data_IF_331663157004
#
_entry.id   IF_331663157004
#
_cell.length_a   1.000
_cell.length_b   1.000
_cell.length_c   1.000
_cell.angle_alpha   90.00
_cell.angle_beta   90.00
_cell.angle_gamma   90.00
#
_symmetry.space_group_name_H-M   'P 1'
#
loop_
_entity.id
_entity.type
_entity.pdbx_description
1 polymer ?
#
# COMPACT_ATOMS: atom_id res chain seq x y z
N UNK A 1 -5.12 -33.93 -9.15
CA UNK A 1 -6.69 -34.85 -8.55
C UNK A 1 -6.04 -36.14 -8.70
N UNK A 2 -5.93 -36.38 -7.21
CA UNK A 2 -5.27 -37.78 -7.30
C UNK A 2 -6.33 -39.04 -7.30
N UNK A 3 -7.57 -39.03 -7.29
CA UNK A 3 -8.62 -39.83 -8.00
C UNK A 3 -8.44 -40.62 -9.00
N UNK A 4 -8.31 -40.27 -9.97
CA UNK A 4 -8.29 -40.62 -11.81
C UNK A 4 -7.37 -42.19 -12.42
N UNK A 5 -6.11 -41.89 -11.74
CA UNK A 5 -5.24 -42.96 -11.54
C UNK A 5 -5.65 -44.26 -10.61
N UNK A 6 -6.54 -44.14 -9.80
CA UNK A 6 -6.88 -45.51 -8.85
C UNK A 6 -8.02 -45.83 -9.36
N UNK A 7 -9.05 -45.21 -10.27
CA UNK A 7 -9.77 -45.79 -11.60
C UNK A 7 -9.30 -46.54 -12.65
N UNK A 8 -8.37 -46.03 -13.03
CA UNK A 8 -7.42 -46.51 -13.92
C UNK A 8 -7.18 -47.86 -13.48
N UNK A 9 -6.24 -47.66 -11.96
CA UNK A 9 -5.84 -49.12 -11.81
C UNK A 9 -7.46 -50.53 -11.26
N UNK A 10 -8.09 -49.57 -10.80
CA UNK A 10 -9.09 -50.94 -10.96
C UNK A 10 -9.96 -51.50 -12.04
N UNK A 11 -9.80 -50.17 -13.29
CA UNK A 11 -10.16 -50.97 -14.87
C UNK A 11 -9.06 -51.89 -15.15
N UNK A 12 -7.52 -51.49 -15.21
CA UNK A 12 -6.79 -52.50 -15.24
C UNK A 12 -7.06 -54.11 -14.25
N UNK A 13 -7.36 -54.08 -13.04
CA UNK A 13 -7.82 -54.88 -12.18
C UNK A 13 -8.97 -55.92 -13.10
N UNK A 14 -9.57 -55.22 -13.42
CA UNK A 14 -10.93 -55.44 -14.61
C UNK A 14 -10.50 -56.56 -15.47
N UNK A 15 -9.81 -55.54 -16.28
CA UNK A 15 -9.29 -56.25 -17.18
C UNK A 15 -8.30 -57.60 -17.18
N UNK A 16 -7.50 -57.47 -15.92
CA UNK A 16 -7.09 -58.68 -16.06
C UNK A 16 -7.82 -59.94 -15.44
N UNK A 17 -8.63 -59.62 -14.13
CA UNK A 17 -9.46 -60.66 -14.19
C UNK A 17 -10.40 -61.70 -15.28
N UNK A 18 -11.14 -60.31 -15.79
CA UNK A 18 -12.03 -60.73 -17.33
C UNK A 18 -10.83 -61.50 -18.60
N UNK A 19 -9.73 -61.38 -18.26
CA UNK A 19 -8.52 -61.96 -19.24
C UNK A 19 -8.43 -63.34 -18.38
N UNK A 20 -8.33 -63.61 -17.24
CA UNK A 20 -7.70 -64.51 -16.90
C UNK A 20 -9.21 -65.47 -16.71
N UNK A 21 -10.21 -65.02 -16.45
CA UNK A 21 -11.70 -65.34 -16.90
C UNK A 21 -11.87 -66.31 -18.58
N UNK A 22 -11.56 -65.47 -19.11
CA UNK A 22 -11.61 -66.13 -20.64
C UNK A 22 -10.45 -67.48 -20.90
N UNK A 23 -9.59 -67.77 -20.42
CA UNK A 23 -8.62 -68.40 -20.21
C UNK A 23 -9.49 -69.93 -19.71
N UNK A 24 -10.26 -69.79 -19.08
CA UNK A 24 -10.81 -71.08 -18.27
C UNK A 24 -12.19 -71.22 -18.26
N UNK A 25 -12.64 -70.64 -19.19
CA UNK A 25 -14.17 -70.57 -20.12
C UNK A 25 -14.29 -71.53 -20.54
N UNK A 26 -15.57 -72.07 -21.03
CA UNK A 26 -15.60 -72.71 -22.74
C UNK A 26 -15.57 -71.73 -23.60
N UNK A 27 -15.68 -72.29 -24.96
CA UNK A 27 -15.77 -71.47 -26.25
C UNK A 27 -16.85 -70.28 -26.73
N UNK A 28 -18.11 -71.18 -26.19
CA UNK A 28 -19.85 -70.03 -26.55
C UNK A 28 -18.99 -68.69 -25.49
N UNK A 29 -18.85 -68.49 -24.54
CA UNK A 29 -18.69 -67.68 -23.92
C UNK A 29 -17.46 -66.44 -23.96
N UNK A 30 -16.12 -67.04 -24.30
CA UNK A 30 -15.23 -66.58 -24.49
C UNK A 30 -14.85 -65.10 -25.52
N UNK A 31 -16.10 -65.06 -26.51
CA UNK A 31 -16.00 -64.09 -27.11
C UNK A 31 -16.29 -62.75 -26.15
N UNK A 32 -17.60 -62.92 -25.41
CA UNK A 32 -18.05 -61.81 -24.08
C UNK A 32 -17.05 -61.29 -23.92
N UNK A 33 -16.19 -62.12 -22.78
CA UNK A 33 -14.87 -61.87 -22.19
C UNK A 33 -13.78 -61.29 -22.67
N UNK A 34 -13.75 -61.59 -23.94
CA UNK A 34 -12.66 -60.42 -24.88
C UNK A 34 -13.15 -59.57 -25.05
N UNK A 35 -14.43 -58.88 -25.04
CA UNK A 35 -15.03 -57.67 -25.84
C UNK A 35 -14.79 -57.17 -24.53
N UNK A 36 -15.56 -57.56 -22.93
CA UNK A 36 -15.27 -57.14 -21.32
C UNK A 36 -13.82 -56.55 -21.35
N UNK A 37 -12.78 -57.33 -21.64
CA UNK A 37 -11.44 -57.47 -21.46
C UNK A 37 -11.11 -55.63 -22.45
N UNK A 38 -11.15 -56.01 -23.58
CA UNK A 38 -10.86 -54.92 -24.63
C UNK A 38 -11.46 -53.68 -24.20
N UNK A 39 -13.20 -53.28 -23.51
CA UNK A 39 -13.47 -52.46 -22.87
C UNK A 39 -12.65 -51.76 -22.04
N UNK A 40 -12.28 -52.41 -20.92
CA UNK A 40 -12.01 -52.32 -19.81
C UNK A 40 -10.28 -51.65 -20.27
N UNK A 41 -9.92 -52.13 -21.09
CA UNK A 41 -8.69 -52.21 -21.34
C UNK A 41 -8.38 -50.76 -21.74
N UNK A 42 -8.86 -50.42 -22.30
CA UNK A 42 -9.18 -49.39 -23.18
C UNK A 42 -9.63 -47.66 -22.37
N UNK A 43 -11.13 -48.26 -21.20
CA UNK A 43 -11.15 -47.12 -20.50
C UNK A 43 -9.63 -46.95 -19.61
N UNK A 44 -9.21 -47.74 -18.88
CA UNK A 44 -8.18 -48.30 -18.33
C UNK A 44 -7.01 -46.97 -18.77
N UNK A 45 -6.73 -46.92 -19.98
CA UNK A 45 -5.80 -46.47 -21.33
C UNK A 45 -6.54 -44.54 -21.10
N UNK A 46 -7.48 -45.02 -21.44
CA UNK A 46 -7.91 -43.48 -21.41
C UNK A 46 -8.33 -42.24 -19.92
N UNK A 47 -8.28 -43.48 -18.89
CA UNK A 47 -8.07 -42.82 -17.14
C UNK A 47 -6.71 -42.44 -16.99
N UNK A 48 -5.94 -42.98 -17.59
CA UNK A 48 -4.59 -43.11 -17.62
C UNK A 48 -4.05 -41.65 -18.03
N UNK A 49 -4.26 -41.83 -19.14
CA UNK A 49 -4.03 -40.47 -20.16
C UNK A 49 -4.60 -39.31 -19.57
N UNK A 50 -5.75 -39.03 -18.71
CA UNK A 50 -6.44 -37.96 -17.68
C UNK A 50 -5.77 -37.97 -17.22
N UNK A 51 -5.83 -38.67 -16.21
CA UNK A 51 -4.67 -38.63 -14.88
C UNK A 51 -3.32 -38.28 -15.28
N UNK A 52 -2.55 -38.14 -15.97
CA UNK A 52 -1.24 -37.96 -16.91
C UNK A 52 -0.86 -36.57 -17.20
N UNK A 53 -2.12 -35.72 -17.36
CA UNK A 53 -2.70 -34.28 -18.30
C UNK A 53 -2.83 -33.54 -17.20
N UNK A 54 -2.09 -32.07 -16.49
CA UNK A 54 -2.49 -31.32 -15.93
C UNK A 54 -2.08 -29.66 -16.60
N UNK A 55 -2.78 -29.07 -16.37
CA UNK A 55 -2.65 -27.66 -17.17
C UNK A 55 -1.96 -26.48 -15.67
N UNK A 56 -0.82 -25.82 -16.16
CA UNK A 56 -0.50 -24.81 -14.96
C UNK A 56 -0.72 -23.54 -15.74
N UNK A 57 -1.25 -22.46 -14.70
CA UNK A 57 -1.98 -21.18 -15.47
C UNK A 57 -0.72 -20.39 -15.90
N UNK A 58 -1.03 -18.93 -16.54
CA UNK A 58 0.12 -18.50 -17.16
C UNK A 58 0.20 -17.45 -15.93
N UNK A 59 1.78 -17.37 -15.50
CA UNK A 59 2.48 -16.72 -14.09
C UNK A 59 2.43 -17.61 -13.42
N UNK A 60 2.20 -19.05 -12.96
CA UNK A 60 2.58 -20.35 -12.26
C UNK A 60 3.83 -20.84 -12.82
N UNK A 61 4.27 -21.75 -11.66
CA UNK A 61 5.21 -22.95 -11.73
C UNK A 61 4.25 -23.88 -11.37
N UNK A 62 4.57 -24.76 -11.58
CA UNK A 62 4.29 -26.12 -11.18
C UNK A 62 5.24 -27.15 -10.87
N UNK A 63 5.33 -27.41 -9.74
CA UNK A 63 6.29 -28.35 -8.78
C UNK A 63 5.23 -29.40 -8.92
N UNK A 64 6.06 -30.75 -10.25
CA UNK A 64 5.64 -31.85 -10.08
C UNK A 64 6.44 -32.73 -9.03
N UNK A 65 5.46 -33.18 -7.96
CA UNK A 65 5.40 -33.80 -6.92
C UNK A 65 5.68 -35.55 -6.84
N UNK A 66 6.19 -36.24 -6.25
CA UNK A 66 6.41 -38.10 -6.48
C UNK A 66 6.03 -38.36 -5.21
N UNK A 67 5.48 -38.89 -4.60
CA UNK A 67 5.00 -39.26 -3.46
C UNK A 67 5.51 -37.86 -2.16
N UNK A 68 4.94 -37.09 -2.52
CA UNK A 68 5.45 -35.47 -1.63
C UNK A 68 6.51 -34.93 -2.16
N UNK A 69 7.74 -35.32 -2.38
CA UNK A 69 8.71 -35.42 -3.16
C UNK A 69 9.14 -33.84 -4.05
N UNK A 70 9.16 -33.09 -4.39
CA UNK A 70 9.31 -32.29 -5.97
C UNK A 70 10.34 -33.20 -6.79
N UNK A 71 10.44 -33.41 -7.65
CA UNK A 71 11.20 -34.20 -8.87
C UNK A 71 11.17 -33.72 -9.59
N UNK A 72 10.43 -31.87 -9.79
CA UNK A 72 10.79 -31.75 -11.52
C UNK A 72 10.09 -29.83 -11.52
N UNK A 73 10.42 -29.43 -12.08
CA UNK A 73 9.17 -27.87 -12.06
C UNK A 73 8.90 -27.86 -14.02
N UNK A 74 7.95 -27.43 -14.11
CA UNK A 74 7.41 -26.72 -15.21
C UNK A 74 6.93 -25.31 -15.07
N UNK A 75 7.19 -24.65 -16.11
CA UNK A 75 6.67 -23.41 -16.45
C UNK A 75 5.01 -23.49 -16.67
N UNK A 76 4.34 -22.05 -17.30
CA UNK A 76 3.35 -22.31 -17.69
C UNK A 76 2.77 -23.08 -18.92
N UNK A 77 1.51 -23.50 -18.77
CA UNK A 77 1.19 -24.31 -20.25
C UNK A 77 0.73 -25.75 -19.59
N UNK A 78 0.89 -26.58 -20.21
CA UNK A 78 0.30 -28.21 -20.67
C UNK A 78 1.79 -29.14 -20.22
N UNK A 79 1.20 -29.25 -18.88
CA UNK A 79 2.35 -30.75 -18.69
C UNK A 79 1.82 -32.27 -18.46
N UNK A 80 2.75 -33.08 -19.36
CA UNK A 80 2.25 -34.48 -19.26
C UNK A 80 3.81 -35.04 -17.96
N UNK A 81 2.71 -35.82 -17.31
CA UNK A 81 3.47 -36.47 -16.13
C UNK A 81 3.29 -37.67 -15.83
N UNK A 82 3.95 -38.37 -14.83
CA UNK A 82 3.76 -39.69 -14.80
C UNK A 82 2.31 -39.59 -13.99
N UNK A 83 1.49 -40.80 -14.14
CA UNK A 83 -0.56 -40.37 -13.39
C UNK A 83 -0.64 -40.41 -11.85
N UNK A 84 0.71 -41.37 -11.15
CA UNK A 84 0.69 -41.09 -9.93
C UNK A 84 1.81 -39.65 -9.20
N UNK A 85 2.10 -39.31 -10.08
CA UNK A 85 2.83 -37.75 -9.88
C UNK A 85 1.74 -36.60 -9.38
N UNK A 86 1.84 -35.69 -8.65
CA UNK A 86 0.80 -34.70 -8.69
C UNK A 86 2.05 -33.12 -9.15
N UNK A 87 0.96 -32.38 -9.37
CA UNK A 87 1.37 -30.63 -9.84
C UNK A 87 0.98 -29.86 -9.10
N UNK A 88 1.63 -29.65 -8.36
CA UNK A 88 1.27 -28.22 -7.26
C UNK A 88 1.46 -26.78 -7.94
N UNK A 89 1.09 -25.49 -7.84
CA UNK A 89 0.62 -24.61 -8.98
C UNK A 89 1.20 -23.90 -7.48
N UNK A 90 2.45 -23.04 -7.36
CA UNK A 90 3.23 -21.55 -6.88
C UNK A 90 2.88 -20.35 -7.91
N UNK A 91 2.38 -19.53 -7.72
CA UNK A 91 2.04 -17.56 -8.25
C UNK A 91 3.51 -16.84 -8.03
N UNK A 92 3.99 -17.00 -9.38
CA UNK A 92 5.47 -16.20 -9.62
C UNK A 92 4.36 -14.57 -9.63
N UNK A 93 3.05 -14.41 -9.97
CA UNK A 93 3.00 -13.53 -10.47
C UNK A 93 2.81 -12.05 -8.72
N UNK A 94 2.77 -11.04 -9.24
CA UNK A 94 2.67 -9.72 -8.47
C UNK A 94 1.59 -9.99 -7.43
N UNK A 95 1.70 -10.50 -5.52
CA UNK A 95 0.99 -10.02 -5.39
C UNK A 95 0.95 -8.79 -3.91
N UNK A 96 -0.26 -8.19 -3.89
CA UNK A 96 -0.25 -7.23 -3.17
C UNK A 96 -1.07 -7.92 -1.66
N UNK A 97 -0.33 -7.65 -0.35
CA UNK A 97 -0.62 -7.91 0.97
C UNK A 97 -0.84 -5.95 1.46
N UNK A 98 -1.90 -5.92 2.01
CA UNK A 98 -1.87 -4.81 2.65
C UNK A 98 -2.50 -5.26 4.18
N UNK A 99 -2.41 -4.52 5.27
CA UNK A 99 -2.58 -4.73 6.87
C UNK A 99 -2.89 -2.91 6.67
N UNK A 100 -4.58 -2.97 7.24
CA UNK A 100 -5.11 -1.66 7.05
C UNK A 100 -6.20 -1.41 7.85
N UNK A 101 -6.12 -0.62 8.94
CA UNK A 101 -7.29 -0.51 10.05
C UNK A 101 -7.94 0.76 9.69
N UNK A 102 -9.40 1.25 9.42
CA UNK A 102 -10.33 2.60 10.25
C UNK A 102 -9.67 2.76 10.91
N UNK A 103 -9.20 2.98 11.85
CA UNK A 103 -9.18 3.59 13.14
C UNK A 103 -8.23 3.14 14.10
N UNK A 104 -7.63 3.86 15.49
CA UNK A 104 -6.69 3.41 15.80
C UNK A 104 -7.86 2.14 17.11
N UNK A 105 -8.92 2.38 17.63
CA UNK A 105 -9.77 1.28 18.09
C UNK A 105 -9.88 -0.11 17.64
N UNK A 106 -10.19 -0.19 16.14
CA UNK A 106 -10.47 -1.19 15.11
C UNK A 106 -9.00 -1.61 15.31
N UNK A 107 -7.63 -1.12 14.90
CA UNK A 107 -6.59 -1.54 14.93
C UNK A 107 -6.13 -2.19 16.29
N UNK A 108 -6.39 -1.69 17.24
CA UNK A 108 -5.91 -2.00 18.72
C UNK A 108 -6.97 -3.58 18.90
N UNK A 109 -8.27 -3.66 18.40
CA UNK A 109 -8.88 -4.87 18.35
C UNK A 109 -8.66 -5.74 17.11
N UNK A 110 -7.94 -5.57 16.84
CA UNK A 110 -7.23 -6.84 15.45
C UNK A 110 -8.37 -6.64 14.36
N UNK A 111 -9.30 -5.45 13.78
CA UNK A 111 -10.05 -5.38 12.92
C UNK A 111 -9.20 -4.54 11.86
N UNK A 112 -9.16 -5.71 10.76
CA UNK A 112 -8.81 -4.92 9.73
C UNK A 112 -10.31 -4.00 8.81
N UNK A 113 -9.40 -3.21 7.45
CA UNK A 113 -10.00 -2.45 6.93
C UNK A 113 -10.65 -3.23 5.65
N UNK A 114 -11.54 -3.30 5.06
CA UNK A 114 -11.73 -3.78 3.79
C UNK A 114 -11.14 -5.34 3.74
N UNK A 115 -11.56 -5.94 4.35
CA UNK A 115 -11.42 -7.19 4.55
C UNK A 115 -9.37 -8.08 4.53
N UNK A 116 -8.48 -7.09 4.75
CA UNK A 116 -7.48 -7.08 4.87
C UNK A 116 -7.06 -7.10 6.02
N UNK A 117 -6.31 -7.91 6.60
CA UNK A 117 -5.38 -7.69 7.91
C UNK A 117 -5.34 -6.76 8.63
N UNK A 118 -5.53 -6.66 9.61
CA UNK A 118 -4.95 -5.48 10.92
C UNK A 118 -4.16 -4.57 10.48
N UNK A 119 -4.10 -3.58 10.55
CA UNK A 119 -2.68 -2.64 11.01
C UNK A 119 -1.94 -3.12 12.29
N UNK A 120 -0.54 -3.53 11.54
CA UNK A 120 0.88 -3.75 12.56
C UNK A 120 0.81 -2.94 13.62
N UNK A 121 0.57 -3.58 14.84
CA UNK A 121 1.31 -3.13 16.57
C UNK A 121 2.50 -3.18 16.16
N UNK A 122 3.05 -1.75 16.42
CA UNK A 122 4.49 -1.53 16.87
C UNK A 122 4.72 -0.59 18.07
N UNK A 123 5.99 -1.26 18.35
CA UNK A 123 6.69 -0.62 19.75
C UNK A 123 7.52 1.01 19.62
N UNK A 124 7.04 2.20 19.65
CA UNK A 124 8.14 3.15 19.43
C UNK A 124 9.34 3.15 20.36
N UNK A 125 10.33 4.13 20.19
CA UNK A 125 11.31 4.23 20.98
C UNK A 125 10.97 4.77 22.39
N UNK A 126 10.06 5.78 22.65
CA UNK A 126 9.54 6.12 23.69
C UNK A 126 8.58 5.50 24.63
N UNK A 127 8.69 4.10 24.20
CA UNK A 127 7.99 3.01 24.94
C UNK A 127 6.29 2.70 24.76
N UNK A 128 5.88 4.05 23.87
CA UNK A 128 4.27 4.20 23.26
C UNK A 128 4.28 2.72 22.10
N UNK A 129 2.77 2.78 21.86
CA UNK A 129 2.36 1.96 21.04
C UNK A 129 2.05 2.35 19.99
N UNK A 130 1.98 2.22 19.05
CA UNK A 130 1.54 2.32 17.45
C UNK A 130 1.09 1.61 16.56
N UNK A 131 0.01 1.81 15.85
CA UNK A 131 -0.84 0.90 14.80
C UNK A 131 0.10 1.34 13.63
N UNK A 132 0.17 0.17 12.50
CA UNK A 132 0.74 1.13 11.10
C UNK A 132 0.08 0.18 10.27
N UNK A 133 -0.81 1.14 9.06
CA UNK A 133 -1.09 0.39 8.27
C UNK A 133 0.28 -0.14 6.82
N UNK A 134 0.55 -1.00 6.65
CA UNK A 134 1.69 -1.10 5.74
C UNK A 134 0.63 -2.00 4.28
N UNK A 135 0.89 -1.34 3.34
CA UNK A 135 1.09 -1.71 1.73
C UNK A 135 2.37 -2.32 1.22
N UNK A 136 2.48 -3.93 0.89
CA UNK A 136 3.57 -4.63 0.47
C UNK A 136 3.24 -5.15 -0.87
N UNK A 137 4.11 -4.80 -1.69
CA UNK A 137 3.86 -5.96 -3.29
C UNK A 137 5.36 -6.59 -2.85
N UNK A 138 4.80 -7.62 -3.24
CA UNK A 138 5.80 -8.98 -3.74
C UNK A 138 5.81 -9.47 -4.83
N UNK A 139 7.09 -10.82 -5.01
CA UNK A 139 6.78 -11.70 -5.76
C UNK A 139 7.55 -13.03 -5.46
N UNK A 140 7.52 -13.86 -6.08
CA UNK A 140 8.52 -15.06 -5.97
C UNK A 140 9.16 -15.08 -6.86
N UNK A 141 10.81 -15.51 -7.16
CA UNK A 141 11.53 -15.45 -7.71
C UNK A 141 11.57 -16.57 -8.86
N UNK A 142 11.85 -16.26 -10.15
CA UNK A 142 11.85 -17.19 -11.04
C UNK A 142 13.12 -18.23 -10.57
N UNK A 143 12.26 -19.66 -10.47
CA UNK A 143 13.39 -20.81 -10.27
C UNK A 143 13.31 -20.86 -8.64
N UNK A 144 12.58 -20.25 -7.49
CA UNK A 144 12.71 -19.94 -6.31
C UNK A 144 11.67 -21.44 -5.89
N UNK A 145 11.23 -21.39 -6.72
CA UNK A 145 9.67 -21.75 -6.38
C UNK A 145 9.65 -23.55 -5.48
N UNK A 146 10.83 -24.11 -5.96
CA UNK A 146 11.17 -25.79 -5.93
C UNK A 146 11.68 -25.75 -4.55
N UNK A 147 12.70 -24.53 -3.62
CA UNK A 147 13.05 -24.64 -2.95
C UNK A 147 11.98 -24.19 -1.58
N UNK A 148 11.28 -23.19 -1.99
CA UNK A 148 10.14 -22.90 -1.24
C UNK A 148 9.16 -24.09 -0.65
N UNK A 149 8.85 -24.99 -1.63
CA UNK A 149 8.23 -25.84 -1.50
C UNK A 149 8.46 -26.85 -1.00
N UNK A 150 10.02 -27.12 -0.80
CA UNK A 150 10.60 -27.99 -0.26
C UNK A 150 10.89 -27.78 1.96
N UNK A 151 10.78 -26.05 1.81
CA UNK A 151 11.28 -25.68 3.16
C UNK A 151 9.15 -25.34 3.75
N UNK A 152 8.42 -24.85 3.22
CA UNK A 152 7.15 -24.70 3.46
C UNK A 152 6.59 -25.74 3.00
N UNK A 153 6.49 -26.96 2.74
CA UNK A 153 5.68 -27.56 1.93
C UNK A 153 4.60 -27.62 2.63
N UNK A 154 3.48 -28.43 2.14
CA UNK A 154 1.86 -28.90 2.79
C UNK A 154 0.90 -29.08 1.88
N UNK A 155 -0.28 -28.70 1.99
CA UNK A 155 -1.57 -28.74 1.01
C UNK A 155 -1.53 -27.61 0.54
N UNK A 156 -1.05 -26.28 1.47
CA UNK A 156 -1.20 -24.62 0.94
C UNK A 156 -0.15 -23.80 0.73
N UNK A 157 0.88 -24.18 0.26
CA UNK A 157 1.90 -23.87 0.30
C UNK A 157 2.33 -22.51 0.27
N UNK A 158 1.67 -22.10 -0.75
CA UNK A 158 1.77 -20.56 -0.96
C UNK A 158 0.74 -19.58 -0.21
N UNK A 159 -0.13 -20.22 0.75
CA UNK A 159 -0.64 -19.56 1.88
C UNK A 159 0.46 -19.44 2.84
N UNK A 160 1.56 -20.55 2.89
CA UNK A 160 2.20 -20.52 4.49
C UNK A 160 3.38 -19.92 3.88
N UNK A 161 3.93 -19.72 3.12
CA UNK A 161 4.76 -18.67 2.72
C UNK A 161 4.25 -17.51 3.07
N UNK A 162 3.34 -16.72 2.40
CA UNK A 162 2.55 -15.56 2.71
C UNK A 162 2.68 -15.14 4.26
N UNK A 163 2.32 -16.49 4.72
CA UNK A 163 1.70 -16.28 6.13
C UNK A 163 2.88 -16.14 7.30
N UNK A 164 4.04 -17.27 7.06
CA UNK A 164 4.95 -17.48 7.92
C UNK A 164 6.08 -16.46 7.64
N UNK A 165 6.48 -16.48 6.21
CA UNK A 165 7.76 -15.28 5.64
C UNK A 165 7.41 -14.58 5.63
N UNK A 166 6.62 -13.84 4.65
CA UNK A 166 6.34 -12.34 4.12
C UNK A 166 5.33 -12.13 5.52
N UNK A 167 4.53 -12.54 5.72
CA UNK A 167 3.35 -11.43 6.92
C UNK A 167 4.53 -11.43 8.01
N UNK A 168 5.20 -12.33 8.45
CA UNK A 168 5.75 -12.58 10.04
C UNK A 168 7.04 -11.44 9.43
N UNK A 169 7.94 -11.16 8.59
CA UNK A 169 9.03 -10.90 8.17
C UNK A 169 8.92 -9.43 8.13
N UNK A 170 7.33 -9.08 6.95
CA UNK A 170 6.82 -8.21 7.55
C UNK A 170 6.61 -7.07 8.74
N UNK A 171 6.02 -7.59 9.75
CA UNK A 171 5.89 -7.50 11.31
C UNK A 171 7.24 -6.97 12.31
N UNK A 172 8.40 -8.16 11.91
CA UNK A 172 9.55 -7.97 12.32
C UNK A 172 10.35 -6.28 11.64
N UNK A 173 10.28 -6.24 10.63
CA UNK A 173 11.01 -5.35 9.98
C UNK A 173 10.74 -3.96 9.85
N UNK A 174 8.93 -4.21 9.88
CA UNK A 174 8.44 -2.55 10.46
C UNK A 174 8.72 -2.18 12.32
N UNK A 175 8.48 -3.41 12.57
CA UNK A 175 9.08 -3.18 14.18
C UNK A 175 10.36 -2.76 14.91
N UNK A 176 11.21 -3.50 13.90
CA UNK A 176 12.75 -3.14 14.07
C UNK A 176 12.80 -1.39 13.38
N UNK A 177 12.25 -0.67 12.54
CA UNK A 177 12.38 0.61 11.83
C UNK A 177 11.64 1.38 13.20
N UNK A 178 10.48 1.13 13.42
CA UNK A 178 9.76 1.61 14.06
C UNK A 178 10.35 2.07 15.61
N UNK A 179 11.38 0.91 16.32
CA UNK A 179 11.78 0.88 17.72
C UNK A 179 12.70 1.85 17.61
N UNK A 180 13.11 2.27 16.80
CA UNK A 180 14.29 3.54 16.39
C UNK A 180 13.49 4.93 16.55
N UNK A 181 12.22 4.96 15.77
CA UNK A 181 11.31 6.33 15.81
C UNK A 181 10.94 6.89 17.00
N UNK A 182 11.27 7.76 17.42
CA UNK A 182 10.77 8.74 18.57
C UNK A 182 10.22 10.18 18.33
N UNK A 183 8.87 10.22 18.14
CA UNK A 183 7.74 11.01 17.93
C UNK A 183 8.03 12.49 18.55
N UNK A 184 8.21 11.95 19.84
CA UNK A 184 8.64 13.54 21.12
C UNK A 184 9.60 13.89 20.56
N UNK A 185 10.63 12.95 20.37
CA UNK A 185 12.15 13.84 19.84
C UNK A 185 12.37 14.77 18.45
N UNK A 186 11.27 14.33 17.90
CA UNK A 186 11.02 14.64 16.78
C UNK A 186 10.33 16.44 16.78
N UNK A 187 9.43 16.29 17.49
CA UNK A 187 8.80 17.28 17.70
C UNK A 187 9.64 18.50 18.49
N UNK A 188 10.50 17.82 19.40
CA UNK A 188 11.42 18.85 20.55
C UNK A 188 12.29 19.37 19.54
N UNK A 189 12.92 18.68 18.65
CA UNK A 189 14.09 19.03 17.62
C UNK A 189 13.58 19.90 16.86
N UNK A 190 12.14 20.03 16.13
CA UNK A 190 11.80 21.32 15.21
C UNK A 190 11.58 22.29 16.58
N UNK A 191 11.09 22.16 17.64
CA UNK A 191 10.87 22.90 18.32
C UNK A 191 12.25 24.36 18.73
N UNK A 192 13.42 23.30 18.82
CA UNK A 192 14.71 24.00 19.40
C UNK A 192 15.65 23.78 18.37
N UNK A 193 15.56 24.38 16.87
CA UNK A 193 16.43 24.15 15.86
C UNK A 193 16.66 26.01 15.90
N UNK A 194 18.03 25.84 15.86
CA UNK A 194 18.63 27.31 15.82
C UNK A 194 17.90 27.99 14.78
N UNK A 195 16.85 29.07 15.00
CA UNK A 195 15.98 29.91 13.67
C UNK A 195 14.87 29.45 13.85
N UNK A 196 14.26 28.41 14.91
CA UNK A 196 13.07 28.12 14.75
C UNK A 196 11.89 29.17 14.77
N UNK A 197 12.33 30.29 14.89
CA UNK A 197 11.51 31.30 14.78
C UNK A 197 11.34 31.77 13.34
N UNK A 198 12.24 31.68 12.99
CA UNK A 198 11.98 32.13 11.55
C UNK A 198 11.46 30.68 10.48
N UNK A 199 11.90 29.50 10.82
CA UNK A 199 11.45 28.29 10.30
C UNK A 199 10.74 27.21 10.63
N UNK A 200 9.72 27.93 11.53
CA UNK A 200 8.26 27.00 12.19
C UNK A 200 7.18 26.96 10.69
N UNK A 201 7.66 27.38 10.02
CA UNK A 201 6.50 27.49 8.35
C UNK A 201 6.28 25.91 8.08
N UNK A 202 7.08 24.89 8.82
CA UNK A 202 6.75 23.26 8.29
C UNK A 202 5.77 23.13 9.49
N UNK A 203 4.61 22.64 9.53
CA UNK A 203 3.72 21.45 9.98
C UNK A 203 5.49 19.96 10.92
N UNK A 204 5.55 20.38 11.79
CA UNK A 204 6.23 18.83 12.50
C UNK A 204 6.06 17.72 11.54
N UNK A 205 7.04 17.79 10.64
CA UNK A 205 7.32 16.73 9.49
C UNK A 205 7.27 15.62 10.67
N UNK A 206 5.89 15.00 10.01
CA UNK A 206 5.38 13.76 11.31
C UNK A 206 7.06 12.64 10.66
N UNK A 207 6.50 11.33 11.05
CA UNK A 207 7.60 10.36 10.49
C UNK A 207 7.93 10.40 9.05
N UNK A 208 8.72 10.33 8.52
CA UNK A 208 9.28 10.44 7.82
C UNK A 208 8.65 9.23 6.41
N UNK A 209 7.86 8.85 6.50
CA UNK A 209 7.29 7.88 6.03
C UNK A 209 7.69 6.87 5.06
N UNK A 210 8.55 7.86 3.57
CA UNK A 210 8.97 7.50 2.46
C UNK A 210 10.10 6.88 3.14
N UNK A 211 11.14 7.89 3.41
CA UNK A 211 12.48 7.20 3.96
C UNK A 211 12.24 5.78 5.24
N UNK A 212 10.77 5.46 5.74
CA UNK A 212 11.08 4.52 6.61
C UNK A 212 10.51 3.36 5.85
N UNK A 213 9.47 3.09 4.85
CA UNK A 213 8.94 2.75 4.24
C UNK A 213 10.35 1.49 3.36
N UNK A 214 11.19 3.02 2.71
CA UNK A 214 12.70 2.04 2.25
C UNK A 214 13.40 1.38 2.94
N UNK A 215 13.29 2.10 4.22
CA UNK A 215 13.98 1.12 5.53
C UNK A 215 13.47 -0.21 5.54
N UNK A 216 12.53 -0.48 5.71
CA UNK A 216 11.47 -1.26 6.20
C UNK A 216 11.64 -2.22 4.89
N UNK A 217 11.45 -1.65 3.43
CA UNK A 217 11.58 -2.47 2.37
C UNK A 217 13.25 -3.29 2.51
N UNK A 218 14.23 -2.39 2.58
CA UNK A 218 15.18 -3.15 2.52
C UNK A 218 15.55 -4.41 3.72
N UNK A 219 15.17 -4.23 4.66
CA UNK A 219 15.39 -5.34 5.97
C UNK A 219 14.11 -6.10 5.61
N UNK A 220 13.22 -6.49 5.23
CA UNK A 220 12.34 -7.70 4.74
C UNK A 220 13.08 -7.99 3.75
N UNK A 221 13.52 -7.34 2.75
CA UNK A 221 14.25 -8.16 1.63
C UNK A 221 15.44 -8.68 1.91
N UNK A 222 16.36 -8.34 3.18
CA UNK A 222 17.26 -9.25 3.97
C UNK A 222 16.91 -10.04 4.42
N UNK A 223 15.51 -9.86 5.20
CA UNK A 223 15.03 -11.38 5.79
C UNK A 223 14.00 -12.61 5.08
N UNK A 224 13.51 -11.69 4.09
CA UNK A 224 12.98 -12.71 3.25
C UNK A 224 13.99 -13.93 2.49
N UNK A 225 15.13 -13.04 1.84
CA UNK A 225 16.58 -13.76 1.44
C UNK A 225 15.96 -13.86 -0.16
N UNK A 226 16.73 -14.53 -1.04
CA UNK A 226 16.95 -14.49 -2.35
C UNK A 226 15.70 -14.95 -3.06
N UNK A 227 14.72 -15.70 -2.41
CA UNK A 227 14.04 -16.31 -3.09
C UNK A 227 12.26 -15.49 -3.60
N UNK A 228 12.55 -14.38 -2.42
CA UNK A 228 11.20 -13.45 -2.96
C UNK A 228 12.25 -11.99 -2.82
N UNK A 229 11.38 -11.61 -4.03
CA UNK A 229 11.06 -10.38 -4.68
C UNK A 229 10.68 -9.20 -3.67
N UNK A 230 10.63 -8.24 -2.91
CA UNK A 230 9.77 -7.01 -2.68
C UNK A 230 10.12 -5.90 -3.55
N UNK A 231 8.82 -5.11 -4.21
CA UNK A 231 8.81 -4.91 -5.04
C UNK A 231 8.90 -3.23 -4.52
N UNK A 232 8.04 -3.42 -3.79
CA UNK A 232 7.58 -2.01 -2.95
C UNK A 232 6.69 -2.21 -1.68
N UNK A 233 7.32 -1.59 -0.23
CA UNK A 233 6.77 -0.90 0.62
C UNK A 233 6.04 0.33 0.98
N UNK A 234 4.89 0.71 1.21
CA UNK A 234 4.25 1.91 1.62
C UNK A 234 3.99 1.79 2.62
N UNK A 235 3.91 2.75 3.93
CA UNK A 235 3.43 3.39 4.97
C UNK A 235 2.57 4.65 4.52
N UNK A 236 0.94 4.11 4.79
CA UNK A 236 0.16 5.16 4.74
C UNK A 236 -0.30 6.24 5.38
N UNK A 237 -0.27 5.15 6.63
CA UNK A 237 -0.70 5.79 7.98
C UNK A 237 0.30 5.43 9.16
N UNK A 238 -0.16 5.90 10.41
CA UNK A 238 0.22 5.28 11.61
C UNK A 238 -1.18 5.97 12.42
N UNK A 239 -1.73 4.90 13.36
CA UNK A 239 -2.05 5.18 14.51
C UNK A 239 -1.81 5.95 15.44
N UNK A 240 -1.60 6.69 16.23
CA UNK A 240 -0.71 6.45 17.41
C UNK A 240 -2.01 6.34 18.88
N UNK A 241 -1.18 5.45 20.01
CA UNK A 241 -2.15 5.89 20.98
C UNK A 241 -2.51 7.53 21.39
N UNK A 242 -3.52 7.42 22.75
CA UNK A 242 -4.29 8.53 22.89
C UNK A 242 -3.57 9.80 23.42
N UNK A 243 -2.59 9.61 24.08
CA UNK A 243 -1.57 10.28 24.83
C UNK A 243 -0.84 10.71 23.85
N UNK A 244 0.11 9.92 22.99
CA UNK A 244 0.67 10.69 21.99
C UNK A 244 0.38 11.50 20.87
N UNK A 245 -0.86 11.36 20.52
CA UNK A 245 -1.78 11.55 19.81
C UNK A 245 -1.66 13.05 20.14
N UNK A 246 -2.26 13.18 21.07
CA UNK A 246 -3.00 14.53 21.56
C UNK A 246 -1.07 15.54 21.99
N UNK A 247 -0.36 14.86 22.45
CA UNK A 247 0.84 15.50 22.14
C UNK A 247 0.92 16.24 20.67
N UNK A 248 1.44 15.65 20.07
CA UNK A 248 1.22 16.10 18.53
C UNK A 248 0.51 17.05 18.08
N UNK A 249 -0.96 17.09 18.37
CA UNK A 249 -1.79 18.23 17.99
C UNK A 249 -1.95 18.97 18.81
N UNK A 250 -1.55 19.02 20.24
CA UNK A 250 -0.70 20.29 20.84
C UNK A 250 0.27 20.87 20.29
N UNK A 251 1.44 20.48 19.92
CA UNK A 251 2.35 20.99 19.35
C UNK A 251 1.99 21.86 18.01
N UNK A 252 1.00 20.66 17.38
CA UNK A 252 0.54 21.18 15.94
C UNK A 252 -0.25 23.11 15.51
N UNK A 253 -0.86 22.86 17.06
CA UNK A 253 -1.41 23.81 17.44
C UNK A 253 -0.86 24.82 17.59
N UNK A 254 0.59 24.80 18.64
CA UNK A 254 1.28 25.87 18.96
C UNK A 254 2.26 26.13 17.81
N UNK A 255 2.80 25.60 16.71
CA UNK A 255 2.88 25.64 15.11
C UNK A 255 2.23 26.47 15.18
N UNK A 256 0.60 26.40 14.59
CA UNK A 256 0.09 27.04 14.01
C UNK A 256 -0.08 28.30 14.44
N UNK A 257 -0.08 28.64 15.79
CA UNK A 257 -0.35 30.10 16.69
C UNK A 257 1.01 30.45 16.43
N UNK A 258 1.97 30.00 16.02
CA UNK A 258 3.51 30.95 15.75
C UNK A 258 3.26 31.55 14.42
N UNK A 259 2.83 30.07 13.55
CA UNK A 259 2.55 31.42 11.98
C UNK A 259 1.46 32.04 12.33
N UNK A 260 0.47 31.88 12.25
CA UNK A 260 -0.81 32.89 12.63
C UNK A 260 -0.12 34.16 13.63
N UNK A 261 0.77 33.91 14.30
CA UNK A 261 1.70 35.23 15.19
C UNK A 261 2.75 36.02 14.00
N UNK A 262 3.23 35.34 13.42
CA UNK A 262 4.55 35.93 12.42
C UNK A 262 3.99 36.29 11.42
N UNK A 263 2.72 35.97 11.19
CA UNK A 263 2.04 36.62 9.57
C UNK A 263 1.52 38.15 9.85
N UNK A 264 0.75 37.72 10.76
CA UNK A 264 0.32 39.31 11.68
C UNK A 264 1.99 40.01 11.88
N UNK A 265 2.36 40.00 11.99
CA UNK A 265 3.82 40.80 12.15
C UNK A 265 3.93 41.54 10.82
N UNK A 266 4.42 40.46 10.01
CA UNK A 266 4.32 41.05 8.82
C UNK A 266 3.55 41.91 8.02
N UNK A 267 1.97 41.49 8.05
CA UNK A 267 0.97 41.74 7.67
C UNK A 267 1.04 43.65 8.86
N UNK A 268 1.23 43.88 9.73
CA UNK A 268 1.49 44.73 10.36
C UNK A 268 2.98 45.85 9.96
N UNK A 269 3.79 45.36 9.69
CA UNK A 269 4.99 45.52 8.92
C UNK A 269 4.54 46.40 7.50
N UNK A 270 4.03 45.33 6.80
CA UNK A 270 3.33 45.96 5.41
C UNK A 270 2.47 47.01 5.35
N UNK A 271 1.83 47.13 6.23
CA UNK A 271 0.75 48.02 6.40
C UNK A 271 1.17 49.10 7.06
N UNK A 272 2.58 49.39 8.10
CA UNK A 272 3.19 50.78 8.16
C UNK A 272 4.02 51.29 7.76
N UNK A 273 5.08 50.23 6.44
CA UNK A 273 5.40 50.56 5.53
C UNK A 273 4.92 51.27 4.24
N UNK A 274 3.24 50.82 4.60
CA UNK A 274 1.90 51.50 3.45
C UNK A 274 2.04 52.86 3.81
N UNK A 275 1.62 52.89 4.98
CA UNK A 275 1.55 54.13 6.06
C UNK A 275 2.54 55.51 5.57
N UNK A 276 3.45 55.02 6.10
CA UNK A 276 4.83 56.00 5.72
C UNK A 276 4.91 56.09 4.40
N UNK A 277 4.67 54.95 3.37
CA UNK A 277 4.84 55.44 1.99
C UNK A 277 3.53 56.46 1.72
N UNK A 278 2.17 56.60 2.18
CA UNK A 278 1.30 57.71 1.92
C UNK A 278 1.69 58.91 2.74
N UNK A 279 2.50 58.67 3.80
CA UNK A 279 2.24 60.12 4.52
C UNK A 279 3.87 60.67 3.40
N UNK A 280 4.75 59.96 3.21
CA UNK A 280 5.50 60.99 2.13
C UNK A 280 5.72 60.78 0.78
N UNK A 281 4.22 60.47 0.58
CA UNK A 281 3.53 61.08 -0.74
C UNK A 281 3.36 63.04 -0.83
N UNK A 282 3.98 63.48 -1.36
CA UNK A 282 3.55 65.08 -1.39
C UNK A 282 1.93 64.89 -1.84
N UNK A 283 1.35 65.80 -1.28
CA UNK A 283 -0.16 66.43 -0.76
C UNK A 283 -0.25 66.50 -2.22
N UNK A 284 -1.38 65.61 -3.12
CA UNK A 284 -1.87 65.71 -4.12
C UNK A 284 -1.92 67.15 -5.00
N UNK A 285 -1.39 67.90 -5.89
CA UNK A 285 -1.17 69.33 -6.24
C UNK A 285 -2.88 69.80 -5.97
N UNK A 286 -3.17 70.90 -5.44
CA UNK A 286 -4.44 70.99 -5.12
C UNK A 286 -4.89 71.57 -6.61
N UNK A 287 -4.39 71.93 -7.33
CA UNK A 287 -4.68 72.63 -8.94
C UNK A 287 -5.14 71.47 -9.39
N UNK A 288 -4.38 70.15 -9.23
CA UNK A 288 -4.53 68.67 -10.26
C UNK A 288 -6.09 68.51 -9.62
N UNK A 289 -6.28 68.73 -7.97
CA UNK A 289 -7.09 68.05 -7.27
C UNK A 289 -8.75 68.70 -7.78
N UNK A 290 -8.15 69.55 -7.84
CA UNK A 290 -9.66 70.19 -8.41
C UNK A 290 -10.19 70.50 -9.45
N UNK A 291 -8.49 70.48 -10.53
CA UNK A 291 -9.19 70.27 -12.03
C UNK A 291 -9.66 69.12 -12.39
N UNK A 292 -8.77 67.90 -11.59
CA UNK A 292 -9.71 66.34 -11.86
C UNK A 292 -11.49 66.57 -11.01
N UNK A 293 -11.52 67.33 -9.98
CA UNK A 293 -12.95 67.57 -9.32
C UNK A 293 -13.97 67.88 -10.50
N UNK A 294 -13.50 69.16 -10.72
CA UNK A 294 -14.29 69.84 -11.69
C UNK A 294 -14.35 69.41 -13.37
N UNK A 295 -13.31 68.89 -13.74
CA UNK A 295 -13.35 67.74 -15.22
C UNK A 295 -14.74 66.59 -14.94
N UNK A 296 -14.40 66.23 -13.88
CA UNK A 296 -15.53 65.21 -13.81
C UNK A 296 -17.27 65.62 -12.84
N UNK A 297 -17.45 66.54 -12.68
CA UNK A 297 -18.34 67.48 -12.34
C UNK A 297 -19.00 68.01 -13.56
N UNK A 298 -18.32 68.20 -14.56
CA UNK A 298 -18.93 68.74 -15.84
C UNK A 298 -19.19 67.70 -16.55
N UNK A 299 -18.14 66.49 -16.52
CA UNK A 299 -18.86 65.35 -17.63
C UNK A 299 -20.05 65.07 -16.64
N UNK A 300 -20.39 64.63 -15.27
CA UNK A 300 -21.83 64.06 -15.23
C UNK A 300 -22.57 64.95 -14.83
N UNK A 301 -22.58 66.01 -15.70
CA UNK A 301 -23.39 67.46 -15.49
C UNK A 301 -23.85 67.88 -14.10
N UNK A 302 -23.32 67.90 -13.23
CA UNK A 302 -23.40 68.27 -11.71
C UNK A 302 -22.75 69.89 -11.98
N UNK A 303 -23.46 70.21 -10.49
CA UNK A 303 -22.55 71.84 -10.07
C UNK A 303 -20.97 71.86 -9.87
N UNK A 304 -20.36 72.44 -10.38
CA UNK A 304 -19.03 72.30 -9.94
C UNK A 304 -18.48 72.91 -9.01
N UNK A 305 -19.57 73.72 -8.07
CA UNK A 305 -19.26 74.66 -6.82
C UNK A 305 -18.56 73.76 -5.87
N UNK A 306 -19.07 72.44 -5.74
CA UNK A 306 -18.76 71.58 -4.60
C UNK A 306 -17.30 71.17 -4.34
N UNK A 307 -16.34 71.59 -5.74
CA UNK A 307 -15.28 71.13 -6.21
C UNK A 307 -14.33 72.09 -5.06
N UNK A 308 -14.62 73.09 -4.77
CA UNK A 308 -14.37 74.48 -4.12
C UNK A 308 -13.84 73.98 -2.36
N UNK A 309 -15.09 73.15 -1.74
CA UNK A 309 -15.37 72.78 -0.59
C UNK A 309 -14.41 71.95 0.39
N UNK A 310 -14.48 71.34 -0.15
CA UNK A 310 -13.60 69.72 0.41
C UNK A 310 -12.41 68.99 -0.45
N UNK A 311 -11.23 69.40 -0.10
CA UNK A 311 -9.97 68.73 -0.30
C UNK A 311 -9.33 68.54 1.10
N UNK A 312 -8.98 67.16 1.46
CA UNK A 312 -8.55 66.81 3.04
C UNK A 312 -9.14 67.56 4.12
N UNK A 313 -10.44 67.24 3.88
CA UNK A 313 -11.10 67.28 5.29
C UNK A 313 -10.99 68.52 5.91
N UNK A 314 -10.33 69.61 5.32
CA UNK A 314 -10.87 71.22 5.70
C UNK A 314 -10.82 72.01 5.47
N UNK A 315 -11.55 73.00 5.68
CA UNK A 315 -12.43 73.98 4.54
C UNK A 315 -11.20 74.83 4.28
N UNK A 316 -11.07 74.39 2.52
CA UNK A 316 -10.45 75.27 2.04
C UNK A 316 -9.73 77.16 2.42
N UNK A 317 -11.09 77.78 2.24
CA UNK A 317 -11.64 78.91 2.03
C UNK A 317 -12.66 79.07 2.69
N UNK A 318 -12.55 80.24 3.99
CA UNK A 318 -13.78 81.03 4.43
C UNK A 318 -14.00 82.18 3.45
N UNK A 319 -15.04 82.59 2.61
CA UNK A 319 -15.28 83.24 1.52
C UNK A 319 -15.88 84.73 2.46
N UNK A 320 -15.04 86.03 3.22
CA UNK A 320 -15.63 86.55 3.32
C UNK A 320 -17.21 87.54 2.91
N UNK A 321 -18.31 87.41 3.24
CA UNK A 321 -19.44 87.92 2.42
C UNK A 321 -18.98 89.50 2.75
#
# INVERSE_FOLDING_TARGET
MPGWWIIAILFFLVAAVAFVASLFLGTGSRSTWWGITAAAALFAVVFTLISAYDRVDTRNVGIITEFGKPVGVHGAGIVWHAPWRKVSELSEAIQLQAFESNSFDDASQGRGANNNPAAINVRLANNSNAYVDENLNWRLREGAAPKLFQDYGGANVFQTIKEQLVDRQAQVALSKVFATFNPQVMLAAAANAPGASAQMTAPAQGADLPAMAAQVKKDLQDAVGTEIEILDVRIPRIFYDQPTQQRIDAYNQKVQETINAQQDVKTAEQNRLAAEQRANQPPPDLRIAIFNCLNDQVKNGRDPAGCWGQIGGQPLVQVPR
#
